data_IF_557061111984
#
_entry.id   IF_557061111984
#
_cell.length_a   1.000
_cell.length_b   1.000
_cell.length_c   1.000
_cell.angle_alpha   90.00
_cell.angle_beta   90.00
_cell.angle_gamma   90.00
#
_symmetry.space_group_name_H-M   'P 1'
#
loop_
_entity.id
_entity.type
_entity.pdbx_description
1 polymer ?
#
# COMPACT_ATOMS: atom_id res chain seq x y z
N UNK A 1 34.99 -3.49 33.52
CA UNK A 1 33.96 -2.32 34.31
C UNK A 1 32.76 -3.20 34.24
N UNK A 2 31.99 -3.61 35.07
CA UNK A 2 31.06 -4.37 34.74
C UNK A 2 29.50 -3.64 35.39
N UNK A 3 28.38 -3.78 34.30
CA UNK A 3 27.34 -2.81 34.24
C UNK A 3 26.42 -3.89 34.61
N UNK A 4 25.88 -3.67 35.51
CA UNK A 4 24.05 -4.09 35.55
C UNK A 4 23.00 -3.63 34.75
N UNK A 5 22.21 -4.13 33.69
CA UNK A 5 21.42 -4.10 32.85
C UNK A 5 20.15 -4.63 33.90
N UNK A 6 19.19 -3.90 34.05
CA UNK A 6 17.61 -3.79 34.76
C UNK A 6 16.88 -3.88 33.66
N UNK A 7 15.49 -4.62 33.01
CA UNK A 7 14.80 -4.41 32.26
C UNK A 7 13.28 -4.63 33.12
N UNK A 8 12.98 -3.29 33.20
CA UNK A 8 11.58 -3.39 33.64
C UNK A 8 10.55 -3.24 32.84
N UNK A 9 9.62 -4.25 32.42
CA UNK A 9 8.53 -4.11 31.85
C UNK A 9 6.79 -4.14 32.56
N UNK A 10 6.49 -2.74 31.91
CA UNK A 10 5.18 -2.39 32.64
C UNK A 10 3.80 -3.70 31.65
N UNK A 11 3.20 -4.46 33.03
CA UNK A 11 2.02 -5.11 32.08
C UNK A 11 0.69 -4.68 31.51
N UNK A 12 0.84 -3.51 31.88
CA UNK A 12 -0.07 -2.36 31.44
C UNK A 12 -0.33 -2.13 30.08
N UNK A 13 0.79 -1.91 29.53
CA UNK A 13 0.99 -1.08 28.26
C UNK A 13 1.45 -1.49 27.46
N UNK A 14 2.44 -2.58 27.26
CA UNK A 14 3.51 -3.37 26.95
C UNK A 14 4.58 -2.58 25.68
N UNK A 15 4.41 -1.47 26.07
CA UNK A 15 4.67 -0.38 24.91
C UNK A 15 6.09 0.33 25.90
N UNK A 16 6.65 0.38 26.74
CA UNK A 16 7.69 0.98 27.20
C UNK A 16 8.74 -0.20 28.11
N UNK A 17 10.01 -0.09 27.43
CA UNK A 17 10.91 -0.79 27.96
C UNK A 17 11.78 0.30 28.07
N UNK A 18 12.70 0.60 30.04
CA UNK A 18 13.66 1.16 29.99
C UNK A 18 14.50 0.86 30.38
N UNK A 19 15.70 1.05 29.40
CA UNK A 19 17.15 0.74 29.77
C UNK A 19 17.66 1.48 30.62
N UNK A 20 17.71 1.75 31.66
CA UNK A 20 18.08 2.27 32.50
C UNK A 20 20.03 1.65 32.78
N UNK A 21 21.33 2.47 32.64
CA UNK A 21 22.27 1.92 33.16
C UNK A 21 22.99 2.27 34.08
N UNK A 22 23.15 1.79 35.01
CA UNK A 22 23.71 2.12 36.10
C UNK A 22 25.54 2.03 36.40
N UNK A 23 26.14 2.78 36.94
CA UNK A 23 27.20 2.54 37.03
C UNK A 23 27.10 1.73 38.90
N UNK A 24 28.51 1.12 38.99
CA UNK A 24 28.73 0.03 39.97
C UNK A 24 28.33 0.98 41.55
N UNK A 25 28.42 1.86 41.40
CA UNK A 25 27.80 3.09 42.52
C UNK A 25 26.58 3.39 42.74
N UNK A 26 25.43 3.33 41.48
CA UNK A 26 23.87 3.51 41.59
C UNK A 26 23.65 4.90 41.57
N UNK A 27 24.39 5.61 40.50
CA UNK A 27 24.94 6.94 39.92
C UNK A 27 24.23 7.08 38.40
N UNK A 28 23.27 7.68 38.06
CA UNK A 28 22.71 7.79 36.51
C UNK A 28 23.47 8.21 35.84
N UNK A 29 24.34 7.73 34.76
CA UNK A 29 25.48 8.60 33.95
C UNK A 29 24.32 9.50 32.70
N UNK A 30 24.54 10.84 33.08
CA UNK A 30 24.28 11.81 32.12
C UNK A 30 23.23 11.70 30.97
N UNK A 31 22.35 12.49 31.96
CA UNK A 31 21.26 13.32 30.34
C UNK A 31 21.66 13.75 29.23
N UNK A 32 21.28 13.61 28.22
CA UNK A 32 21.54 14.54 27.11
C UNK A 32 22.64 13.47 26.00
N UNK A 33 21.75 13.07 24.93
CA UNK A 33 21.66 13.33 23.51
C UNK A 33 21.80 11.92 22.51
N UNK A 34 21.29 10.96 23.41
CA UNK A 34 21.22 9.53 23.10
C UNK A 34 20.06 9.38 22.63
N UNK A 35 18.60 10.01 23.20
CA UNK A 35 16.89 9.46 23.22
C UNK A 35 16.54 10.15 21.79
N UNK A 36 16.94 10.81 21.47
CA UNK A 36 16.63 11.90 20.26
C UNK A 36 16.47 11.41 19.17
N UNK A 37 17.58 10.30 18.69
CA UNK A 37 17.89 9.46 17.94
C UNK A 37 17.32 8.05 17.81
N UNK A 38 16.96 7.63 18.60
CA UNK A 38 16.39 6.30 19.08
C UNK A 38 14.97 6.62 18.96
N UNK A 39 14.52 7.94 19.22
CA UNK A 39 12.98 7.86 19.64
C UNK A 39 12.65 7.82 17.79
N UNK A 40 12.96 8.80 17.11
CA UNK A 40 12.32 9.03 15.68
C UNK A 40 12.26 7.78 14.82
N UNK A 41 13.30 6.66 15.14
CA UNK A 41 13.63 5.08 14.63
C UNK A 41 12.40 4.85 15.06
N UNK A 42 11.55 5.04 16.06
CA UNK A 42 10.62 3.85 16.71
C UNK A 42 9.24 4.56 15.89
N UNK A 43 9.14 5.62 15.72
CA UNK A 43 7.65 6.40 15.24
C UNK A 43 7.45 6.07 13.66
N UNK A 44 8.50 5.92 13.07
CA UNK A 44 8.26 5.80 11.54
C UNK A 44 7.63 4.12 11.06
N UNK A 45 8.57 3.30 12.26
CA UNK A 45 8.52 1.82 12.03
C UNK A 45 6.56 1.64 12.71
N UNK A 46 6.40 2.39 13.55
CA UNK A 46 4.53 2.34 14.05
C UNK A 46 3.61 2.99 13.14
N UNK A 47 4.00 3.80 11.95
CA UNK A 47 3.25 4.36 10.93
C UNK A 47 2.90 3.43 10.15
N UNK A 48 4.34 3.11 9.40
CA UNK A 48 4.57 1.72 8.79
C UNK A 48 3.59 0.38 8.66
N UNK A 49 4.08 0.08 9.95
CA UNK A 49 2.98 -0.82 10.54
C UNK A 49 1.44 -1.01 10.12
N UNK A 50 0.78 0.37 10.83
CA UNK A 50 -0.45 0.68 10.59
C UNK A 50 -1.20 0.52 8.77
N UNK A 51 -0.21 1.13 7.95
CA UNK A 51 -0.44 1.12 6.93
C UNK A 51 -0.50 -0.13 5.84
N UNK A 52 0.49 -0.86 6.38
CA UNK A 52 0.15 -2.55 5.76
C UNK A 52 -1.03 -2.85 6.41
N UNK A 53 -1.09 -2.97 7.16
CA UNK A 53 -2.14 -3.54 8.39
C UNK A 53 -4.05 -3.23 7.38
N UNK A 54 -3.81 -2.14 7.43
CA UNK A 54 -5.05 -1.53 6.09
C UNK A 54 -5.20 -2.15 5.08
N UNK A 55 -3.88 -2.11 4.16
CA UNK A 55 -3.62 -2.28 3.13
C UNK A 55 -3.67 -4.38 2.86
N UNK A 56 -3.79 -4.90 4.30
CA UNK A 56 -3.57 -6.51 3.90
C UNK A 56 -5.47 -6.72 4.19
N UNK A 57 -5.72 -6.22 4.97
CA UNK A 57 -7.33 -5.87 5.44
C UNK A 57 -8.00 -6.11 3.99
N UNK A 58 -7.63 -4.51 3.11
CA UNK A 58 -8.39 -4.07 2.05
C UNK A 58 -8.37 -5.18 0.95
N UNK A 59 -7.08 -6.17 1.16
CA UNK A 59 -6.83 -7.14 0.26
C UNK A 59 -8.09 -8.41 0.63
N UNK A 60 -8.09 -8.73 2.09
CA UNK A 60 -8.59 -9.62 2.18
C UNK A 60 -10.58 -9.30 2.05
N UNK A 61 -11.07 -8.02 2.47
CA UNK A 61 -12.54 -7.43 1.82
C UNK A 61 -12.21 -7.70 0.26
N UNK A 62 -11.29 -7.22 -0.63
CA UNK A 62 -11.78 -7.72 -1.79
C UNK A 62 -11.78 -9.21 -2.43
N UNK A 63 -10.64 -9.44 -2.15
CA UNK A 63 -10.70 -10.92 -2.07
C UNK A 63 -12.51 -12.15 -1.59
N UNK A 64 -13.04 -11.22 -0.82
CA UNK A 64 -14.80 -11.18 -0.57
C UNK A 64 -15.49 -10.83 -1.09
N UNK A 65 -15.30 -10.34 -2.00
CA UNK A 65 -15.96 -9.29 -2.94
C UNK A 65 -16.57 -8.35 -2.18
N UNK A 66 -16.55 -8.04 -1.15
CA UNK A 66 -16.92 -6.55 -0.27
C UNK A 66 -15.64 -5.75 -0.87
N UNK A 67 -16.10 -5.16 -2.73
CA UNK A 67 -15.08 -3.82 -2.98
C UNK A 67 -15.38 -2.64 -2.29
N UNK A 68 -16.68 -2.15 -1.64
CA UNK A 68 -16.84 -1.04 -0.57
C UNK A 68 -15.85 -1.08 0.36
N UNK A 69 -16.08 -1.88 0.87
CA UNK A 69 -15.00 -2.12 2.58
C UNK A 69 -13.42 -1.99 2.01
N UNK A 70 -13.05 -2.98 1.01
CA UNK A 70 -11.83 -2.92 0.54
C UNK A 70 -11.38 -1.59 -0.30
N UNK A 71 -11.98 -0.78 -0.62
CA UNK A 71 -11.72 0.62 -1.01
C UNK A 71 -11.83 1.58 0.15
N UNK A 72 -12.53 1.33 0.93
CA UNK A 72 -12.38 1.94 2.51
C UNK A 72 -10.65 1.87 3.50
N UNK A 73 -10.85 0.39 3.45
CA UNK A 73 -9.27 -0.15 3.78
C UNK A 73 -8.01 0.20 3.02
N UNK A 74 -8.00 0.11 1.73
CA UNK A 74 -7.21 0.96 0.95
C UNK A 74 -6.93 2.64 1.03
N UNK A 75 -8.25 3.38 1.26
CA UNK A 75 -7.81 4.94 1.28
C UNK A 75 -7.09 4.98 2.52
N UNK A 76 -7.44 4.23 3.74
CA UNK A 76 -7.15 4.29 4.97
C UNK A 76 -5.36 3.89 5.12
N UNK A 77 -4.99 2.91 4.23
CA UNK A 77 -3.79 2.57 4.05
C UNK A 77 -2.82 3.55 3.45
N UNK A 78 -3.48 4.02 2.18
CA UNK A 78 -2.89 5.70 1.55
C UNK A 78 -2.72 6.81 2.31
N UNK A 79 -3.54 6.89 3.05
CA UNK A 79 -3.38 7.78 3.59
C UNK A 79 -2.54 7.87 4.99
N UNK A 80 -1.84 6.87 5.36
CA UNK A 80 -0.96 6.57 6.16
C UNK A 80 0.67 6.48 5.72
N UNK A 81 0.27 5.63 4.35
CA UNK A 81 1.67 5.79 3.40
C UNK A 81 1.02 5.60 2.00
N UNK A 82 1.35 6.47 1.35
CA UNK A 82 1.18 7.16 -0.13
C UNK A 82 1.93 6.77 -0.83
N UNK A 83 3.10 6.13 -0.37
CA UNK A 83 3.97 5.28 -1.75
C UNK A 83 3.21 3.90 -1.56
N UNK A 84 2.16 3.25 -1.70
CA UNK A 84 1.99 1.71 -1.82
C UNK A 84 1.31 1.84 -2.59
N UNK A 85 2.58 1.74 -3.65
CA UNK A 85 2.11 1.99 -5.40
C UNK A 85 0.67 0.41 -5.57
N UNK A 86 0.78 -0.60 -4.85
CA UNK A 86 -0.20 -1.56 -4.98
C UNK A 86 -1.68 -1.16 -4.43
N UNK A 87 -1.58 -0.37 -3.12
CA UNK A 87 -2.70 0.01 -3.11
C UNK A 87 -3.44 1.30 -3.74
N UNK A 88 -3.02 1.98 -4.70
CA UNK A 88 -3.94 2.87 -5.84
C UNK A 88 -4.17 1.73 -7.00
N UNK A 89 -3.07 0.37 -7.36
CA UNK A 89 -3.50 -0.35 -7.87
C UNK A 89 -5.05 -1.00 -7.72
N UNK A 90 -5.17 -1.54 -6.74
CA UNK A 90 -5.79 -2.89 -6.07
C UNK A 90 -6.56 -1.76 -5.63
N UNK A 91 -7.28 -0.36 -5.37
CA UNK A 91 -8.27 0.61 -4.97
C UNK A 91 -8.69 0.69 -6.18
N UNK A 92 -7.80 1.04 -7.42
CA UNK A 92 -8.64 1.17 -8.47
C UNK A 92 -9.52 0.30 -8.79
N UNK A 93 -8.98 -1.00 -8.87
CA UNK A 93 -9.89 -2.24 -9.41
C UNK A 93 -10.78 -2.48 -8.70
N UNK A 94 -10.57 -2.61 -7.25
CA UNK A 94 -12.09 -2.17 -6.41
C UNK A 94 -13.09 -1.38 -6.60
N UNK A 95 -12.75 0.36 -7.55
CA UNK A 95 -13.44 0.34 -7.88
C UNK A 95 -14.21 0.53 -8.97
N UNK A 96 -13.20 -0.15 -10.13
CA UNK A 96 -13.86 -0.66 -11.06
C UNK A 96 -14.52 -1.57 -10.98
N UNK A 97 -14.54 -2.48 -9.88
CA UNK A 97 -15.64 -3.62 -9.99
C UNK A 97 -17.01 -2.89 -9.24
N UNK A 98 -16.73 -1.67 -8.57
CA UNK A 98 -18.05 -1.08 -8.44
C UNK A 98 -18.82 0.07 -9.25
N UNK A 99 -18.38 0.03 -10.57
CA UNK A 99 -18.41 0.99 -11.71
C UNK A 99 -17.73 2.07 -11.65
N UNK A 100 -16.98 2.51 -10.70
CA UNK A 100 -16.47 4.04 -10.55
C UNK A 100 -15.57 3.89 -11.56
N UNK A 101 -15.64 3.59 -12.48
CA UNK A 101 -15.02 3.81 -13.98
C UNK A 101 -13.56 4.93 -13.33
N UNK A 102 -14.46 6.34 -13.51
CA UNK A 102 -13.31 8.02 -13.11
C UNK A 102 -12.18 7.50 -11.90
N UNK A 103 -13.30 7.08 -10.93
CA UNK A 103 -12.03 7.05 -10.10
C UNK A 103 -10.88 5.56 -9.58
N UNK A 104 -11.41 4.73 -10.51
CA UNK A 104 -10.19 3.71 -11.44
C UNK A 104 -9.11 4.49 -11.88
N UNK A 105 -9.60 4.72 -12.69
CA UNK A 105 -8.63 5.44 -13.70
C UNK A 105 -7.60 6.60 -12.74
N UNK A 106 -8.37 7.34 -12.14
CA UNK A 106 -7.32 7.62 -11.37
C UNK A 106 -6.34 7.28 -10.41
N UNK A 107 -6.56 6.40 -9.65
CA UNK A 107 -6.14 5.51 -9.22
C UNK A 107 -4.98 4.42 -9.95
N UNK A 108 -5.59 3.75 -11.01
CA UNK A 108 -4.14 3.41 -12.27
C UNK A 108 -3.52 4.46 -12.75
N UNK A 109 -3.85 5.81 -13.29
CA UNK A 109 -2.65 6.45 -13.42
C UNK A 109 -1.80 6.95 -12.30
N UNK A 110 -2.08 7.06 -11.64
CA UNK A 110 -1.58 7.25 -9.98
C UNK A 110 -0.15 6.43 -9.92
N UNK A 111 -0.84 4.92 -10.11
CA UNK A 111 0.58 3.53 -10.04
C UNK A 111 1.04 3.55 -11.23
N UNK A 112 0.87 4.34 -12.37
CA UNK A 112 1.64 4.26 -13.20
C UNK A 112 2.70 5.54 -13.50
N UNK A 113 2.54 6.75 -12.49
CA UNK A 113 3.30 7.71 -12.42
C UNK A 113 4.09 7.22 -11.39
N UNK A 114 3.84 6.39 -10.41
CA UNK A 114 4.90 5.92 -9.73
C UNK A 114 5.56 4.90 -10.14
N UNK A 115 5.75 4.45 -11.24
CA UNK A 115 6.53 3.86 -12.18
C UNK A 115 6.35 2.45 -11.93
N UNK A 116 4.73 1.83 -11.13
CA UNK A 116 4.18 0.81 -11.33
C UNK A 116 3.58 0.53 -12.52
N UNK A 117 4.43 -0.22 -13.27
CA UNK A 117 3.94 -0.58 -14.75
C UNK A 117 3.63 -2.19 -14.76
N UNK A 118 2.45 -2.82 -15.01
CA UNK A 118 2.52 -4.25 -15.06
C UNK A 118 1.32 -4.18 -16.08
N UNK A 119 1.14 -5.67 -16.24
CA UNK A 119 0.48 -6.32 -17.68
C UNK A 119 -1.26 -5.84 -17.29
N UNK A 120 -1.55 -6.71 -15.77
CA UNK A 120 -2.76 -6.54 -15.45
C UNK A 120 -3.28 -5.12 -15.07
N UNK A 121 -2.47 -4.26 -15.27
CA UNK A 121 -3.18 -3.12 -14.82
C UNK A 121 -3.04 -1.79 -16.27
N UNK A 122 -2.50 -2.10 -17.05
CA UNK A 122 -2.94 -1.92 -18.00
C UNK A 122 -4.08 -2.51 -18.66
N UNK A 123 -4.77 -4.02 -18.75
CA UNK A 123 -5.63 -4.40 -18.84
C UNK A 123 -6.93 -3.82 -18.21
N UNK A 124 -7.00 -4.00 -16.77
CA UNK A 124 -7.78 -3.39 -16.18
C UNK A 124 -8.32 -1.83 -16.65
N UNK A 125 -7.06 -1.11 -16.45
CA UNK A 125 -6.85 0.27 -17.20
C UNK A 125 -7.88 0.68 -18.47
N UNK A 126 -7.70 -0.40 -19.63
CA UNK A 126 -8.23 -0.39 -20.23
C UNK A 126 -9.64 -0.63 -20.40
N UNK A 127 -10.14 -1.98 -19.26
CA UNK A 127 -11.91 -2.00 -18.97
C UNK A 127 -12.69 -0.75 -18.52
N UNK A 128 -11.57 -0.37 -17.54
CA UNK A 128 -11.98 1.09 -17.18
C UNK A 128 -12.73 1.90 -18.57
N UNK A 129 -11.76 2.51 -19.33
CA UNK A 129 -12.23 3.35 -20.45
C UNK A 129 -13.13 2.64 -21.40
N UNK A 130 -13.27 1.74 -21.93
CA UNK A 130 -14.10 0.71 -22.42
C UNK A 130 -15.46 0.75 -21.66
N UNK A 131 -15.56 0.99 -19.68
CA UNK A 131 -16.92 1.15 -19.64
C UNK A 131 -17.15 2.49 -20.06
N UNK A 132 -16.72 3.58 -19.95
CA UNK A 132 -16.63 5.14 -20.41
C UNK A 132 -16.97 5.49 -21.29
N UNK A 133 -16.74 4.73 -22.66
CA UNK A 133 -17.19 4.73 -23.78
C UNK A 133 -16.29 5.16 -24.67
N UNK A 134 -14.94 5.20 -23.76
CA UNK A 134 -13.41 5.94 -24.58
C UNK A 134 -13.02 4.48 -25.14
N UNK A 135 -12.82 3.90 -26.19
CA UNK A 135 -12.70 2.39 -26.92
C UNK A 135 -11.40 3.08 -27.62
N UNK A 136 -11.03 4.14 -28.34
CA UNK A 136 -9.36 4.07 -28.10
C UNK A 136 -8.59 3.64 -27.61
N UNK A 137 -8.87 4.52 -26.28
CA UNK A 137 -7.93 4.25 -25.16
C UNK A 137 -7.64 3.24 -24.55
N UNK A 138 -9.01 2.08 -24.83
CA UNK A 138 -9.23 1.32 -24.03
C UNK A 138 -8.27 0.00 -24.93
N UNK A 139 -8.40 0.33 -26.22
CA UNK A 139 -7.60 -0.22 -27.52
C UNK A 139 -6.27 -0.05 -27.20
N UNK A 140 -5.77 0.88 -26.85
CA UNK A 140 -4.16 1.22 -26.57
C UNK A 140 -3.67 0.57 -25.24
N UNK A 141 -4.62 0.81 -24.07
CA UNK A 141 -4.30 -0.21 -22.76
C UNK A 141 -3.72 -1.29 -23.03
N UNK A 142 -5.15 -2.27 -24.16
CA UNK A 142 -4.93 -3.29 -24.49
C UNK A 142 -3.92 -4.02 -24.75
N UNK A 143 -3.55 -3.35 -26.40
CA UNK A 143 -2.30 -3.49 -26.45
C UNK A 143 -0.75 -3.57 -25.78
N UNK A 144 -0.40 -2.38 -25.41
CA UNK A 144 0.29 -2.51 -23.74
C UNK A 144 0.35 -3.34 -23.16
N UNK A 145 -0.93 -3.98 -22.60
CA UNK A 145 -1.12 -5.09 -22.19
C UNK A 145 -0.59 -6.51 -22.91
N UNK A 146 -0.86 -6.70 -23.66
CA UNK A 146 -0.56 -8.13 -24.66
C UNK A 146 1.30 -7.60 -25.05
N UNK A 147 1.59 -6.48 -25.25
CA UNK A 147 3.06 -6.48 -25.31
C UNK A 147 3.92 -7.00 -23.94
N UNK A 148 3.53 -6.56 -23.44
CA UNK A 148 3.90 -7.29 -21.52
C UNK A 148 3.77 -8.53 -21.50
N UNK A 149 3.07 -9.50 -22.55
CA UNK A 149 2.77 -10.86 -22.22
C UNK A 149 1.43 -11.62 -21.52
N UNK A 150 0.61 -10.13 -21.41
CA UNK A 150 -0.71 -11.15 -20.41
C UNK A 150 -1.33 -11.57 -21.50
N UNK A 151 -1.66 -13.04 -21.22
CA UNK A 151 -2.38 -14.13 -22.04
C UNK A 151 -3.88 -13.85 -22.32
N UNK A 152 -4.29 -14.04 -23.37
CA UNK A 152 -5.45 -13.84 -23.68
C UNK A 152 -5.89 -12.43 -23.79
N UNK A 153 -5.26 -11.16 -23.88
CA UNK A 153 -5.78 -9.91 -24.44
C UNK A 153 -5.62 -10.12 -25.85
N UNK A 154 -5.03 -11.05 -26.60
CA UNK A 154 -5.47 -10.88 -28.80
C UNK A 154 -7.03 -10.97 -28.51
N UNK A 155 -7.54 -11.86 -27.83
CA UNK A 155 -8.71 -12.39 -27.98
C UNK A 155 -9.63 -10.84 -27.81
N UNK A 156 -9.87 -10.07 -26.79
CA UNK A 156 -10.08 -8.70 -26.39
C UNK A 156 -9.96 -7.80 -27.69
N UNK A 157 -8.74 -8.06 -28.04
CA UNK A 157 -8.31 -6.56 -28.81
C UNK A 157 -8.85 -7.35 -30.13
N UNK A 158 -9.21 -8.43 -30.53
CA UNK A 158 -9.85 -9.11 -31.65
C UNK A 158 -11.30 -8.58 -32.05
N UNK A 159 -11.66 -8.70 -30.61
CA UNK A 159 -13.18 -8.38 -30.54
C UNK A 159 -13.44 -6.58 -30.41
N UNK A 160 -12.99 -6.23 -29.79
CA UNK A 160 -13.32 -4.76 -29.61
C UNK A 160 -12.69 -3.86 -30.35
N UNK A 161 -11.54 -4.00 -30.68
CA UNK A 161 -10.17 -3.59 -31.58
C UNK A 161 -10.19 -3.95 -33.16
N UNK A 162 -10.57 -4.45 -33.66
CA UNK A 162 -10.77 -4.88 -34.93
C UNK A 162 -9.91 -5.10 -35.64
N UNK A 163 -8.69 -5.53 -34.98
CA UNK A 163 -7.34 -6.51 -35.30
C UNK A 163 -7.35 -7.75 -35.87
#
# INVERSE_FOLDING_TARGET
MRYRITITYNKKNMKTVFLTLFDAKGNTARKGLWCIGFCLLSTGLFAQSSAVHHFTLGQQKRNQGNYAKAVTHFTRALELDASLVQAHELRGYSYACLRKYRQALKDYNKALTMGYENAMLYLNRGWAYYSLGEKDEACINWEKSNLMGYKGVEKVLKKYCGF
#
